data_IF_875701763053
#
_entry.id   IF_875701763053
#
_cell.length_a   1.000
_cell.length_b   1.000
_cell.length_c   1.000
_cell.angle_alpha   90.00
_cell.angle_beta   90.00
_cell.angle_gamma   90.00
#
_symmetry.space_group_name_H-M   'P 1'
#
loop_
_entity.id
_entity.type
_entity.pdbx_description
1 polymer ?
#
# COMPACT_ATOMS: atom_id res chain seq x y z
N UNK A 1 10.72 9.51 -21.88
CA UNK A 1 11.75 9.84 -20.03
C UNK A 1 10.32 10.32 -19.56
N UNK A 2 9.80 9.28 -18.82
CA UNK A 2 8.44 9.96 -17.70
C UNK A 2 8.47 10.48 -16.71
N UNK A 3 7.63 11.39 -16.80
CA UNK A 3 8.07 12.84 -16.04
C UNK A 3 8.37 12.57 -14.42
N UNK A 4 9.50 12.50 -13.86
CA UNK A 4 10.11 12.23 -12.43
C UNK A 4 9.48 13.37 -11.87
N UNK A 5 8.40 13.42 -11.10
CA UNK A 5 7.64 14.79 -10.24
C UNK A 5 8.94 15.19 -9.28
N UNK A 6 9.08 16.86 -9.62
CA UNK A 6 9.91 17.55 -8.24
C UNK A 6 9.20 17.89 -7.27
N UNK A 7 10.07 16.94 -6.14
CA UNK A 7 8.78 17.53 -4.48
C UNK A 7 9.83 18.74 -3.82
N UNK A 8 9.09 19.58 -3.10
CA UNK A 8 9.40 20.53 -2.71
C UNK A 8 9.79 19.54 -1.28
N UNK A 9 10.42 20.14 -0.21
CA UNK A 9 10.96 19.70 1.11
C UNK A 9 10.13 20.55 1.94
N UNK A 10 10.24 21.96 1.45
CA UNK A 10 9.59 23.34 2.37
C UNK A 10 8.06 22.40 2.60
N UNK A 11 6.98 22.68 1.14
CA UNK A 11 5.90 21.98 0.99
C UNK A 11 5.85 20.63 1.52
N UNK A 12 6.39 19.90 2.03
CA UNK A 12 6.37 18.66 2.78
C UNK A 12 5.98 18.57 4.10
N UNK A 13 6.93 19.97 4.91
CA UNK A 13 6.98 19.99 5.96
C UNK A 13 5.57 20.92 6.29
N UNK A 14 4.95 22.08 5.33
CA UNK A 14 3.96 22.95 5.79
C UNK A 14 2.54 22.13 5.02
N UNK A 15 2.63 20.84 4.59
CA UNK A 15 1.43 20.51 4.26
C UNK A 15 0.38 19.93 4.75
N UNK A 16 -0.48 20.07 4.32
CA UNK A 16 -1.99 19.59 5.36
C UNK A 16 -2.20 18.05 6.21
N UNK A 17 -1.21 17.80 5.63
CA UNK A 17 -0.67 16.25 6.49
C UNK A 17 0.63 16.84 7.41
N UNK A 18 0.40 17.12 8.49
CA UNK A 18 1.81 17.28 9.18
C UNK A 18 2.77 16.20 9.98
N UNK A 19 3.99 15.80 8.89
CA UNK A 19 4.44 14.54 9.15
C UNK A 19 5.64 14.68 10.15
N UNK A 20 6.29 13.97 11.41
CA UNK A 20 7.18 13.71 11.61
C UNK A 20 8.33 13.24 11.20
N UNK A 21 9.70 14.21 10.48
CA UNK A 21 10.40 13.29 9.74
C UNK A 21 12.13 12.92 10.84
N UNK A 22 12.41 11.92 10.64
CA UNK A 22 13.43 11.30 11.41
C UNK A 22 14.33 12.45 10.96
N UNK A 23 15.16 13.30 11.83
CA UNK A 23 16.15 14.00 11.84
C UNK A 23 17.71 13.20 11.16
N UNK A 24 17.43 13.63 9.92
CA UNK A 24 18.71 13.04 8.95
C UNK A 24 19.84 13.59 9.27
N UNK A 25 21.16 13.08 8.91
CA UNK A 25 22.41 14.29 8.85
C UNK A 25 22.51 14.13 7.41
N UNK A 26 21.67 15.03 6.89
CA UNK A 26 21.84 15.09 5.57
C UNK A 26 21.03 16.56 5.28
N UNK A 27 22.45 17.51 4.68
CA UNK A 27 21.83 18.90 4.86
C UNK A 27 20.61 19.09 4.01
N UNK A 28 20.10 19.99 4.62
CA UNK A 28 18.62 20.00 3.58
C UNK A 28 18.90 21.04 2.29
N UNK A 29 19.98 21.71 2.21
CA UNK A 29 20.57 22.56 1.31
C UNK A 29 20.64 21.88 -0.15
N UNK A 30 21.73 20.53 0.26
CA UNK A 30 22.45 19.84 -0.99
C UNK A 30 22.58 18.77 -0.20
N UNK A 31 22.76 17.66 -1.24
CA UNK A 31 23.04 16.33 -1.02
C UNK A 31 22.32 15.22 -2.37
N UNK A 32 23.17 14.18 -2.36
CA UNK A 32 22.12 13.35 -3.22
C UNK A 32 21.58 12.39 -2.44
N UNK A 33 20.51 11.67 -3.19
CA UNK A 33 19.62 10.66 -2.42
C UNK A 33 19.42 9.49 -2.86
N UNK A 34 19.60 8.37 -2.88
CA UNK A 34 18.60 7.13 -3.30
C UNK A 34 17.54 6.92 -2.46
N UNK A 35 16.38 6.79 -3.28
CA UNK A 35 15.30 6.05 -2.26
C UNK A 35 15.32 4.70 -3.30
N UNK A 36 14.66 3.90 -2.57
CA UNK A 36 14.75 2.24 -3.52
C UNK A 36 13.22 1.59 -2.59
N UNK A 37 11.75 1.46 -3.83
CA UNK A 37 10.95 0.92 -2.61
C UNK A 37 11.15 -0.58 -3.45
N UNK A 38 11.13 -1.31 -2.20
CA UNK A 38 12.29 -2.92 -2.89
C UNK A 38 10.56 -4.24 -2.30
N UNK A 39 10.14 -4.13 -4.22
CA UNK A 39 9.25 -5.36 -3.73
C UNK A 39 9.81 -6.90 -4.21
N UNK A 40 8.83 -7.99 -3.73
CA UNK A 40 9.09 -9.38 -4.62
C UNK A 40 9.62 -9.64 -5.88
N UNK A 41 8.62 -9.05 -6.73
CA UNK A 41 8.60 -9.02 -8.11
C UNK A 41 9.59 -7.65 -8.88
N UNK A 42 9.79 -6.85 -8.00
CA UNK A 42 10.29 -5.37 -8.80
C UNK A 42 10.59 -4.94 -7.66
N UNK A 43 11.66 -4.16 -8.10
CA UNK A 43 12.54 -3.26 -7.05
C UNK A 43 12.47 -1.71 -7.74
N UNK A 44 12.21 -0.57 -7.77
CA UNK A 44 11.95 0.86 -8.08
C UNK A 44 13.47 1.60 -7.07
N UNK A 45 14.27 1.97 -8.18
CA UNK A 45 15.24 3.12 -7.87
C UNK A 45 15.01 4.25 -8.06
N UNK A 46 15.44 5.24 -7.54
CA UNK A 46 15.38 6.95 -7.63
C UNK A 46 16.08 7.64 -7.66
N UNK A 47 17.45 8.49 -7.97
CA UNK A 47 18.42 9.28 -7.43
C UNK A 47 17.45 10.62 -7.50
N UNK A 48 17.79 11.29 -5.99
CA UNK A 48 17.29 12.90 -6.44
C UNK A 48 18.38 13.67 -5.91
N UNK A 49 18.58 14.83 -6.22
CA UNK A 49 19.26 15.87 -5.60
C UNK A 49 18.59 16.59 -4.91
N UNK A 50 19.50 16.90 -3.88
CA UNK A 50 18.57 18.18 -3.33
C UNK A 50 18.74 19.53 -3.05
N UNK A 51 18.15 20.35 -3.64
CA UNK A 51 18.77 21.57 -4.38
C UNK A 51 17.83 22.90 -3.70
N UNK A 52 17.89 23.52 -2.70
CA UNK A 52 17.33 24.74 -2.02
C UNK A 52 15.93 24.06 -1.44
N UNK A 53 16.43 23.19 -0.46
CA UNK A 53 14.74 22.27 -0.44
C UNK A 53 13.83 21.71 -1.02
N UNK A 54 14.25 21.26 -2.21
CA UNK A 54 13.66 20.63 -3.42
C UNK A 54 14.85 18.97 -3.89
N UNK A 55 13.43 18.32 -3.48
CA UNK A 55 14.42 16.39 -4.19
C UNK A 55 13.72 17.00 -5.85
N UNK A 56 15.03 17.03 -6.57
CA UNK A 56 14.84 16.90 -8.01
C UNK A 56 15.68 15.86 -8.54
N UNK A 57 14.55 15.03 -9.39
CA UNK A 57 14.93 13.99 -9.75
C UNK A 57 16.57 14.04 -10.56
N UNK A 58 16.92 12.78 -10.59
CA UNK A 58 17.75 12.94 -11.21
C UNK A 58 18.22 11.47 -12.25
N UNK A 59 17.72 10.50 -11.60
CA UNK A 59 17.22 9.47 -12.55
C UNK A 59 16.54 7.94 -11.80
N UNK A 60 15.69 7.31 -12.51
CA UNK A 60 14.54 6.53 -12.05
C UNK A 60 15.29 5.06 -13.05
N UNK A 61 14.90 4.03 -12.70
CA UNK A 61 14.86 2.44 -13.01
C UNK A 61 13.90 1.53 -12.32
N UNK A 62 13.62 0.65 -12.93
CA UNK A 62 12.90 -0.30 -12.14
C UNK A 62 13.75 -1.50 -12.78
N UNK A 63 13.95 -2.49 -11.64
CA UNK A 63 14.56 -3.37 -11.91
C UNK A 63 13.41 -4.78 -11.42
N UNK A 64 13.62 -6.14 -12.07
CA UNK A 64 13.13 -7.23 -11.94
C UNK A 64 14.20 -7.89 -10.21
N UNK A 65 13.55 -8.02 -9.36
CA UNK A 65 14.19 -8.27 -8.26
C UNK A 65 14.87 -9.63 -7.91
N UNK A 66 14.17 -10.35 -8.57
CA UNK A 66 14.87 -11.43 -8.34
C UNK A 66 15.85 -11.97 -9.74
N UNK A 67 16.01 -11.10 -10.73
CA UNK A 67 17.53 -11.59 -11.85
C UNK A 67 18.82 -11.10 -10.74
N UNK A 68 18.55 -10.25 -9.48
CA UNK A 68 19.75 -9.72 -8.60
C UNK A 68 20.12 -10.78 -7.66
N UNK A 69 21.56 -10.80 -7.24
CA UNK A 69 21.80 -11.41 -6.31
C UNK A 69 21.72 -10.87 -4.69
N UNK A 70 21.65 -9.37 -4.37
CA UNK A 70 21.50 -8.66 -3.82
C UNK A 70 21.25 -7.14 -3.80
N UNK A 71 20.81 -6.27 -3.02
CA UNK A 71 20.47 -5.16 -3.25
C UNK A 71 21.97 -4.49 -3.90
N UNK A 72 23.10 -4.64 -3.24
CA UNK A 72 24.26 -4.38 -3.60
C UNK A 72 24.51 -4.32 -4.82
N UNK A 73 24.44 -5.33 -5.87
CA UNK A 73 24.39 -5.60 -6.53
C UNK A 73 23.50 -4.83 -8.13
N UNK A 74 22.12 -4.62 -7.32
CA UNK A 74 21.40 -3.69 -8.01
C UNK A 74 21.82 -2.00 -7.92
N UNK A 75 22.13 -1.59 -7.11
CA UNK A 75 22.47 -0.41 -6.35
C UNK A 75 24.11 -0.29 -7.48
N UNK A 76 24.94 -1.18 -7.54
CA UNK A 76 25.68 -0.87 -8.63
C UNK A 76 25.51 -1.24 -10.14
N UNK A 77 24.79 -1.65 -10.62
CA UNK A 77 23.95 -1.30 -11.68
C UNK A 77 23.06 -0.32 -12.31
N UNK A 78 23.07 0.44 -11.00
CA UNK A 78 21.91 1.73 -11.37
C UNK A 78 23.35 2.78 -10.98
N UNK A 79 24.03 2.90 -10.42
CA UNK A 79 24.60 4.08 -9.89
C UNK A 79 26.02 3.91 -10.35
N UNK A 80 26.89 4.65 -11.20
CA UNK A 80 27.70 4.36 -12.14
C UNK A 80 28.85 5.34 -11.63
N UNK A 81 30.13 5.42 -12.37
CA UNK A 81 31.02 6.29 -11.78
C UNK A 81 31.16 7.85 -12.62
N UNK A 82 30.15 8.26 -13.05
CA UNK A 82 29.79 9.49 -13.32
C UNK A 82 28.74 10.21 -12.82
N UNK A 83 27.89 9.32 -12.08
CA UNK A 83 27.05 10.13 -11.04
C UNK A 83 27.65 10.84 -9.86
N UNK A 84 26.75 11.73 -9.68
CA UNK A 84 26.97 12.21 -8.04
C UNK A 84 27.21 11.43 -7.16
N UNK A 85 28.26 11.71 -6.09
CA UNK A 85 28.33 10.93 -4.68
C UNK A 85 27.02 10.86 -3.73
N UNK A 86 26.33 9.51 -3.44
CA UNK A 86 25.39 9.47 -2.95
C UNK A 86 25.58 10.30 -1.27
N UNK A 87 25.26 11.22 -0.35
CA UNK A 87 24.90 11.09 0.65
C UNK A 87 24.21 10.14 1.74
N UNK A 88 22.95 9.74 1.17
CA UNK A 88 22.03 8.95 2.25
C UNK A 88 21.34 7.71 1.18
N UNK A 89 20.64 7.01 1.41
CA UNK A 89 19.73 5.57 0.93
C UNK A 89 18.54 6.02 1.69
N UNK A 90 17.51 5.73 1.38
CA UNK A 90 16.39 5.06 1.95
C UNK A 90 15.45 4.42 1.36
N UNK A 91 15.31 2.86 2.00
CA UNK A 91 15.01 1.82 1.40
C UNK A 91 13.35 1.66 1.94
N UNK A 92 12.23 1.47 1.10
CA UNK A 92 10.90 0.92 1.59
C UNK A 92 10.58 -0.31 1.02
N UNK A 93 10.83 -1.48 1.91
CA UNK A 93 10.58 -2.63 2.00
C UNK A 93 9.41 -3.51 2.03
N UNK A 94 9.08 -4.77 1.32
CA UNK A 94 8.01 -5.43 1.51
C UNK A 94 8.24 -6.27 2.42
N UNK A 95 7.94 -6.04 3.98
CA UNK A 95 7.87 -7.15 4.61
C UNK A 95 8.56 -6.30 5.94
N UNK A 96 8.72 -6.72 7.14
CA UNK A 96 8.85 -6.57 9.13
C UNK A 96 10.61 -5.72 8.90
N UNK A 97 10.55 -5.02 9.24
CA UNK A 97 12.06 -4.56 9.40
C UNK A 97 12.71 -4.50 10.71
N UNK A 98 13.07 -5.52 11.51
CA UNK A 98 13.79 -5.65 12.67
C UNK A 98 15.39 -5.25 12.55
N UNK A 99 15.56 -4.16 13.75
CA UNK A 99 16.87 -3.69 13.72
C UNK A 99 17.51 -2.81 12.44
N UNK A 100 17.08 -2.87 11.51
CA UNK A 100 17.75 -2.32 10.56
C UNK A 100 17.87 -3.38 9.25
N UNK A 101 17.28 -4.84 9.08
CA UNK A 101 17.57 -5.76 8.85
C UNK A 101 16.01 -5.96 7.98
N UNK A 102 15.97 -7.09 6.74
CA UNK A 102 14.63 -7.68 6.63
C UNK A 102 15.24 -9.11 5.74
N UNK A 103 14.54 -9.61 6.09
CA UNK A 103 14.74 -11.17 5.63
C UNK A 103 13.82 -11.47 4.71
N UNK A 104 14.02 -11.32 3.62
CA UNK A 104 12.66 -11.48 2.20
C UNK A 104 11.92 -12.75 2.52
N UNK A 105 10.88 -12.76 2.80
CA UNK A 105 9.56 -13.16 2.43
C UNK A 105 9.31 -13.90 0.68
N UNK A 106 9.38 -12.42 0.19
CA UNK A 106 9.45 -12.44 -0.97
C UNK A 106 10.34 -12.26 -2.14
N UNK A 107 11.32 -12.02 -1.63
CA UNK A 107 12.74 -11.89 -2.27
C UNK A 107 13.67 -12.62 -2.03
N UNK A 108 14.75 -13.16 -2.45
CA UNK A 108 15.91 -14.37 -2.36
C UNK A 108 16.94 -13.80 -1.57
N UNK A 109 16.98 -12.42 -1.07
CA UNK A 109 18.18 -11.60 -0.32
C UNK A 109 17.80 -11.05 1.37
N UNK A 110 18.77 -10.85 2.10
CA UNK A 110 18.34 -10.36 2.86
C UNK A 110 19.06 -8.99 2.76
N UNK A 111 18.36 -7.92 3.14
CA UNK A 111 18.96 -6.32 3.58
C UNK A 111 19.23 -6.08 4.63
N UNK A 112 20.54 -5.54 5.11
CA UNK A 112 20.68 -5.20 6.32
C UNK A 112 21.44 -3.97 6.12
N UNK A 113 21.07 -2.92 6.35
CA UNK A 113 20.84 -1.23 6.52
C UNK A 113 22.87 -0.87 6.93
N UNK A 114 23.21 -1.78 8.03
CA UNK A 114 24.65 -1.51 8.66
C UNK A 114 25.75 -1.86 7.20
N UNK A 115 25.18 -3.35 6.83
CA UNK A 115 26.21 -3.63 5.67
C UNK A 115 25.94 -3.14 4.55
N UNK A 116 24.89 -2.32 4.20
CA UNK A 116 24.63 -1.36 3.32
C UNK A 116 25.77 -0.08 3.42
N UNK A 117 25.40 0.62 4.32
CA UNK A 117 26.48 1.57 5.06
C UNK A 117 28.11 1.59 4.39
N UNK A 118 28.33 0.22 5.24
CA UNK A 118 29.81 -0.07 5.05
C UNK A 118 30.06 -0.14 3.48
N UNK A 119 29.80 -0.57 2.98
CA UNK A 119 30.00 -1.61 1.75
C UNK A 119 29.97 -0.24 0.37
N UNK A 120 29.11 0.88 0.42
CA UNK A 120 28.57 1.61 -0.12
C UNK A 120 29.65 3.07 0.57
N UNK A 121 30.28 3.00 1.49
CA UNK A 121 30.34 4.00 2.12
C UNK A 121 30.08 5.05 2.67
N UNK A 122 28.53 4.84 2.77
CA UNK A 122 27.41 5.88 2.72
C UNK A 122 26.95 6.40 4.71
N UNK A 123 26.84 7.42 4.68
CA UNK A 123 26.23 8.03 6.16
C UNK A 123 25.61 8.22 7.01
N UNK A 124 24.27 7.82 5.74
CA UNK A 124 23.38 7.58 6.32
C UNK A 124 22.30 6.44 5.17
N UNK A 125 21.54 5.42 6.36
CA UNK A 125 21.13 4.27 5.24
C UNK A 125 19.95 3.97 6.49
N UNK A 126 18.81 4.19 6.07
CA UNK A 126 17.40 4.09 6.36
C UNK A 126 16.29 3.10 5.56
N UNK A 127 16.13 1.97 6.06
CA UNK A 127 15.04 0.98 6.19
C UNK A 127 14.37 0.95 6.56
N UNK A 128 12.89 1.11 6.23
CA UNK A 128 11.56 1.20 6.56
C UNK A 128 10.62 0.04 5.82
N UNK A 129 9.48 -0.33 6.41
CA UNK A 129 8.38 -0.52 5.52
C UNK A 129 7.92 -0.19 4.65
N UNK A 130 7.34 -1.17 3.39
CA UNK A 130 6.95 -0.20 2.41
C UNK A 130 5.19 0.40 2.97
N UNK A 131 4.67 0.23 3.73
CA UNK A 131 4.03 0.79 4.04
C UNK A 131 3.90 1.83 4.79
N UNK A 132 4.89 2.13 5.60
CA UNK A 132 5.67 2.64 6.31
C UNK A 132 6.00 4.08 5.59
N UNK A 133 6.81 3.90 4.53
CA UNK A 133 7.17 4.55 3.42
C UNK A 133 5.70 5.54 2.45
N UNK A 134 5.07 4.52 2.54
CA UNK A 134 3.87 5.14 1.88
C UNK A 134 2.57 6.19 2.63
N UNK A 135 2.66 6.02 4.02
CA UNK A 135 2.27 6.85 4.76
C UNK A 135 3.22 7.85 5.13
N UNK A 136 4.49 8.42 4.85
CA UNK A 136 5.53 9.32 4.72
C UNK A 136 4.88 9.73 3.73
N UNK A 137 5.11 9.05 2.48
CA UNK A 137 4.72 9.81 1.30
C UNK A 137 3.23 10.64 0.84
N UNK A 138 2.47 10.31 1.99
CA UNK A 138 0.99 11.25 1.92
C UNK A 138 1.67 12.46 2.39
N UNK A 139 2.90 13.09 2.92
CA UNK A 139 2.96 14.58 2.91
C UNK A 139 3.34 15.41 1.88
N UNK A 140 3.70 14.01 0.32
CA UNK A 140 3.92 14.65 -0.71
C UNK A 140 2.77 15.06 -1.96
N UNK A 141 1.71 14.52 -1.13
CA UNK A 141 0.44 14.42 -1.83
C UNK A 141 -0.42 16.26 -1.51
N UNK A 142 -1.17 16.75 -2.74
CA UNK A 142 -1.89 17.79 -2.62
C UNK A 142 -3.08 17.35 -2.68
N UNK A 143 -4.36 17.92 -2.01
CA UNK A 143 -5.93 18.09 -2.19
C UNK A 143 -6.14 17.88 -3.33
N UNK A 144 -5.83 17.96 -4.59
CA UNK A 144 -6.02 17.43 -5.99
C UNK A 144 -6.22 16.11 -5.74
N UNK A 145 -4.95 15.22 -5.46
CA UNK A 145 -4.36 13.88 -5.40
C UNK A 145 -5.38 12.89 -4.30
N UNK A 146 -6.10 13.64 -3.68
CA UNK A 146 -6.79 12.87 -2.69
C UNK A 146 -8.63 13.43 -3.46
N UNK A 147 -9.18 11.89 -2.40
CA UNK A 147 -10.74 11.57 -3.33
C UNK A 147 -11.65 11.56 -1.93
N UNK A 148 -12.77 12.26 -1.24
CA UNK A 148 -12.95 12.06 -0.09
C UNK A 148 -14.45 11.22 -0.62
N UNK A 149 -13.99 10.38 0.03
CA UNK A 149 -15.21 8.68 0.44
C UNK A 149 -16.52 9.22 0.99
N UNK A 150 -16.15 9.84 2.53
CA UNK A 150 -17.04 10.72 3.35
C UNK A 150 -15.92 11.81 4.31
N UNK A 151 -16.73 13.04 4.45
CA UNK A 151 -15.90 14.21 5.35
C UNK A 151 -16.43 13.09 6.48
N UNK A 152 -15.58 13.29 7.75
CA UNK A 152 -15.39 13.42 8.95
C UNK A 152 -15.94 14.28 9.42
N UNK A 153 -15.63 14.05 11.31
CA UNK A 153 -15.62 15.49 11.83
C UNK A 153 -14.14 15.64 12.07
N UNK A 154 -13.55 16.35 11.60
CA UNK A 154 -12.13 16.79 11.85
C UNK A 154 -11.79 17.06 13.10
N UNK A 155 -11.45 15.62 14.17
CA UNK A 155 -11.33 15.65 15.63
C UNK A 155 -9.72 15.02 15.54
N UNK A 156 -8.47 16.01 15.80
CA UNK A 156 -7.10 15.46 16.27
C UNK A 156 -6.97 14.14 16.48
N UNK A 157 -6.22 13.38 16.06
CA UNK A 157 -6.03 11.86 16.25
C UNK A 157 -5.07 11.02 15.58
N UNK A 158 -4.87 10.08 16.45
CA UNK A 158 -4.27 8.81 15.02
C UNK A 158 -4.56 8.69 13.73
N UNK A 159 -4.23 8.12 12.87
CA UNK A 159 -5.12 8.23 11.34
C UNK A 159 -4.44 6.70 11.09
N UNK A 160 -4.73 5.87 9.80
CA UNK A 160 -4.29 4.78 9.49
C UNK A 160 -4.08 4.83 7.97
N UNK A 161 -3.44 3.79 7.12
CA UNK A 161 -3.42 3.65 5.79
C UNK A 161 -4.19 2.13 5.54
N UNK A 162 -4.64 1.84 4.35
CA UNK A 162 -4.95 0.82 3.92
C UNK A 162 -4.69 0.50 2.87
N UNK A 163 -4.28 -0.50 1.60
CA UNK A 163 -3.84 -0.25 0.64
C UNK A 163 -3.85 -1.86 -0.10
N UNK A 164 -4.92 -2.36 -0.58
CA UNK A 164 -5.05 -3.27 -1.62
C UNK A 164 -4.53 -3.46 -2.90
N UNK A 165 -3.82 -4.31 -2.78
CA UNK A 165 -2.79 -4.78 -4.36
C UNK A 165 -2.45 -5.81 -4.90
N UNK A 166 -0.92 -6.19 -4.64
CA UNK A 166 -0.80 -7.75 -4.50
C UNK A 166 -1.06 -8.60 -3.73
N UNK A 167 -0.93 -7.88 -2.48
CA UNK A 167 -1.48 -7.64 -1.21
C UNK A 167 -2.38 -7.13 -0.29
N UNK A 168 -2.40 -7.04 0.83
CA UNK A 168 -3.02 -5.75 1.63
C UNK A 168 -1.93 -5.49 2.37
N UNK A 169 -1.51 -3.99 2.70
CA UNK A 169 -0.63 -3.14 3.13
C UNK A 169 -1.73 -2.68 4.03
N UNK A 170 -1.00 -2.33 5.19
CA UNK A 170 -1.80 -1.32 6.63
C UNK A 170 -1.00 -0.41 7.43
N UNK A 171 -0.71 0.71 7.56
CA UNK A 171 0.13 1.35 8.28
C UNK A 171 -0.58 1.89 9.28
N UNK A 172 -0.09 2.47 10.96
CA UNK A 172 -0.96 3.33 11.56
C UNK A 172 0.03 4.38 11.54
N UNK A 173 -0.36 5.97 12.25
CA UNK A 173 -0.20 7.17 12.00
C UNK A 173 -0.20 7.45 13.72
N UNK A 174 0.75 7.68 14.52
CA UNK A 174 0.01 8.15 15.55
C UNK A 174 0.33 9.40 15.37
N UNK A 175 -0.50 10.38 16.30
CA UNK A 175 -0.72 11.33 16.64
C UNK A 175 -0.05 12.00 17.97
N UNK A 176 1.10 12.84 17.69
CA UNK A 176 1.91 13.40 19.02
C UNK A 176 1.00 14.73 19.43
N UNK A 177 -0.13 15.48 18.83
CA UNK A 177 -0.44 16.60 19.21
C UNK A 177 -0.34 17.64 18.35
N UNK A 178 0.83 17.54 17.77
CA UNK A 178 1.42 18.52 16.38
C UNK A 178 1.68 17.49 15.30
N UNK A 179 2.43 16.07 15.19
CA UNK A 179 2.45 15.53 13.99
C UNK A 179 2.35 14.16 13.85
N UNK A 180 2.09 13.56 12.93
CA UNK A 180 1.60 12.55 12.60
C UNK A 180 3.28 11.30 12.66
N UNK A 181 3.45 10.60 13.58
CA UNK A 181 4.37 9.54 13.43
C UNK A 181 3.87 8.26 12.74
N UNK A 182 4.35 7.62 11.82
CA UNK A 182 3.86 6.10 10.66
C UNK A 182 4.62 5.34 11.50
N UNK A 183 4.31 4.24 11.47
CA UNK A 183 4.29 3.14 12.03
C UNK A 183 3.68 2.01 11.17
N UNK A 184 4.99 1.00 10.66
CA UNK A 184 4.81 -0.44 10.18
C UNK A 184 3.81 -1.48 11.00
N UNK A 185 2.91 -1.54 10.49
CA UNK A 185 1.95 -2.84 10.98
C UNK A 185 1.94 -4.12 10.29
N UNK A 186 1.56 -5.18 10.52
CA UNK A 186 1.28 -6.29 9.57
C UNK A 186 -0.40 -7.19 9.90
N UNK A 187 -0.98 -5.84 9.43
CA UNK A 187 -2.46 -5.81 10.27
C UNK A 187 -3.55 -6.87 8.93
N UNK A 188 -2.78 -6.45 7.59
CA UNK A 188 -3.80 -7.41 6.72
C UNK A 188 -3.55 -8.45 6.47
N UNK A 189 -2.68 -9.57 7.45
CA UNK A 189 -2.60 -10.33 7.99
C UNK A 189 -3.08 -11.27 9.32
N UNK A 190 -4.02 -10.66 9.60
CA UNK A 190 -5.01 -10.34 10.95
C UNK A 190 -6.01 -11.41 10.42
N UNK A 191 -6.84 -12.38 11.24
CA UNK A 191 -7.74 -13.05 10.57
C UNK A 191 -8.77 -12.42 10.02
N UNK A 192 -9.45 -12.85 9.00
CA UNK A 192 -10.85 -12.16 8.59
C UNK A 192 -12.01 -12.43 9.43
N UNK A 193 -12.67 -11.39 9.65
CA UNK A 193 -13.69 -11.81 10.99
C UNK A 193 -15.32 -11.53 9.65
N UNK A 194 -16.07 -13.09 9.62
CA UNK A 194 -17.39 -12.76 8.93
C UNK A 194 -18.49 -12.25 9.44
N UNK A 195 -19.32 -11.30 9.13
CA UNK A 195 -20.25 -10.57 9.86
C UNK A 195 -21.54 -11.14 9.30
N UNK A 196 -21.83 -12.42 8.49
CA UNK A 196 -23.38 -13.07 7.60
C UNK A 196 -22.96 -14.34 7.29
N UNK A 197 -23.79 -14.99 6.39
CA UNK A 197 -23.85 -16.43 6.39
C UNK A 197 -23.23 -16.68 5.45
N UNK A 198 -22.84 -15.89 4.39
CA UNK A 198 -22.38 -15.81 2.98
C UNK A 198 -20.64 -15.17 3.55
N UNK A 199 -20.48 -14.48 3.87
CA UNK A 199 -18.79 -14.44 4.67
C UNK A 199 -18.54 -15.75 4.86
N UNK A 200 -19.29 -16.20 6.38
CA UNK A 200 -18.78 -17.62 6.83
C UNK A 200 -18.39 -18.95 5.75
N UNK A 201 -19.59 -18.75 5.13
CA UNK A 201 -19.34 -19.54 3.63
C UNK A 201 -18.24 -19.37 2.91
N UNK A 202 -17.58 -17.77 2.45
CA UNK A 202 -16.38 -17.37 2.36
C UNK A 202 -15.39 -18.32 2.72
N UNK A 203 -15.44 -17.45 4.30
CA UNK A 203 -14.87 -18.16 5.19
C UNK A 203 -14.03 -19.47 5.00
N UNK A 204 -15.30 -20.62 5.45
CA UNK A 204 -15.19 -22.35 4.61
C UNK A 204 -14.11 -22.29 3.87
N UNK A 205 -15.08 -21.18 2.57
CA UNK A 205 -14.13 -21.97 1.54
C UNK A 205 -12.85 -21.70 1.81
N UNK A 206 -12.10 -20.77 1.87
CA UNK A 206 -10.86 -20.17 1.73
C UNK A 206 -10.08 -20.76 2.97
N UNK A 207 -10.23 -21.55 3.99
CA UNK A 207 -10.23 -22.11 5.12
C UNK A 207 -9.72 -23.60 4.56
N UNK A 208 -10.20 -24.05 3.69
CA UNK A 208 -9.87 -25.45 3.15
C UNK A 208 -8.75 -25.70 2.77
N UNK A 209 -8.50 -24.00 1.63
CA UNK A 209 -7.39 -23.86 0.91
C UNK A 209 -6.46 -23.88 1.73
N UNK A 210 -6.49 -22.40 2.41
CA UNK A 210 -5.12 -22.05 3.25
C UNK A 210 -5.06 -22.28 4.46
N UNK A 211 -5.98 -23.14 5.41
CA UNK A 211 -5.79 -23.19 6.61
C UNK A 211 -6.33 -21.83 7.41
N UNK A 212 -5.43 -20.64 7.60
CA UNK A 212 -5.59 -19.39 7.84
C UNK A 212 -6.15 -18.92 6.77
N UNK A 213 -6.73 -17.82 7.06
CA UNK A 213 -7.48 -16.75 6.54
C UNK A 213 -7.48 -15.58 6.83
N UNK A 214 -6.39 -14.37 6.40
CA UNK A 214 -6.51 -13.31 6.76
C UNK A 214 -7.28 -12.31 5.80
N UNK A 215 -6.93 -11.44 6.21
CA UNK A 215 -7.78 -10.11 5.17
C UNK A 215 -7.21 -10.06 4.07
N UNK A 216 -5.82 -10.22 3.74
CA UNK A 216 -5.21 -10.01 2.70
C UNK A 216 -5.49 -11.04 1.70
N UNK A 217 -6.02 -12.62 2.02
CA UNK A 217 -6.36 -13.37 1.27
C UNK A 217 -7.91 -13.07 0.24
N UNK A 218 -8.37 -12.03 1.22
CA UNK A 218 -9.88 -11.59 0.53
C UNK A 218 -9.31 -9.92 -0.46
N UNK A 219 -8.84 -8.93 0.31
CA UNK A 219 -8.79 -7.71 0.24
C UNK A 219 -7.08 -7.68 -0.91
N UNK A 220 -7.18 -8.24 -2.04
CA UNK A 220 -5.87 -8.58 -2.66
C UNK A 220 -6.22 -8.88 -4.07
N UNK A 221 -5.70 -8.91 -4.94
CA UNK A 221 -5.82 -9.00 -6.39
C UNK A 221 -6.22 -10.40 -6.24
N UNK A 222 -4.88 -11.04 -6.16
CA UNK A 222 -5.20 -12.94 -5.60
C UNK A 222 -6.80 -12.97 -5.19
N UNK A 223 -7.04 -12.60 -4.00
CA UNK A 223 -8.26 -12.39 -3.13
C UNK A 223 -9.95 -12.57 -4.35
N UNK A 224 -9.42 -11.13 -5.27
CA UNK A 224 -10.65 -11.09 -6.52
C UNK A 224 -11.11 -12.14 -7.06
N UNK A 225 -9.92 -12.53 -7.40
CA UNK A 225 -9.72 -13.86 -8.75
C UNK A 225 -10.74 -15.19 -7.57
N UNK A 226 -10.14 -15.64 -6.13
CA UNK A 226 -10.85 -16.24 -5.26
C UNK A 226 -12.63 -16.18 -5.22
N UNK A 227 -12.45 -15.10 -4.76
CA UNK A 227 -14.33 -14.84 -4.65
C UNK A 227 -14.76 -14.58 -5.92
N UNK A 228 -14.35 -14.47 -6.73
CA UNK A 228 -15.40 -14.81 -8.00
C UNK A 228 -14.85 -16.04 -8.51
N UNK A 229 -14.35 -17.15 -8.11
CA UNK A 229 -14.08 -18.57 -8.39
C UNK A 229 -15.13 -19.18 -7.76
N UNK A 230 -15.27 -18.57 -6.10
CA UNK A 230 -16.26 -19.07 -5.60
C UNK A 230 -17.51 -18.93 -5.63
N UNK A 231 -17.83 -17.27 -5.86
CA UNK A 231 -19.17 -17.25 -6.09
C UNK A 231 -19.72 -17.63 -7.21
N UNK A 232 -18.84 -17.83 -8.58
CA UNK A 232 -19.47 -18.27 -9.66
C UNK A 232 -19.93 -19.49 -9.56
N UNK A 233 -18.85 -20.65 -8.49
CA UNK A 233 -19.47 -22.08 -8.09
C UNK A 233 -20.65 -22.16 -7.33
N UNK A 234 -21.31 -21.16 -6.45
CA UNK A 234 -21.86 -21.54 -5.74
C UNK A 234 -23.09 -20.97 -6.18
N UNK A 235 -23.09 -20.11 -7.46
CA UNK A 235 -24.39 -19.56 -8.33
C UNK A 235 -25.09 -19.99 -9.28
N UNK A 236 -24.05 -20.69 -9.78
CA UNK A 236 -24.60 -22.06 -10.82
C UNK A 236 -25.06 -21.31 -12.20
N UNK A 237 -24.13 -19.84 -11.89
CA UNK A 237 -24.36 -19.23 -13.14
C UNK A 237 -22.99 -19.56 -14.22
N UNK A 238 -23.40 -20.31 -15.23
CA UNK A 238 -22.24 -20.47 -16.66
C UNK A 238 -21.79 -19.01 -16.84
N UNK A 239 -19.77 -19.01 -16.23
CA UNK A 239 -19.13 -18.37 -17.28
C UNK A 239 -19.63 -17.96 -19.13
N UNK A 240 -19.20 -16.84 -18.95
CA UNK A 240 -19.41 -16.74 -20.69
C UNK A 240 -18.19 -16.63 -20.88
N UNK A 241 -18.18 -16.95 -22.72
CA UNK A 241 -17.04 -17.67 -23.20
C UNK A 241 -16.10 -16.54 -23.07
N UNK A 242 -16.61 -15.69 -23.56
CA UNK A 242 -15.83 -13.91 -24.04
C UNK A 242 -14.58 -13.86 -22.47
N UNK A 243 -15.58 -13.85 -21.40
CA UNK A 243 -15.40 -13.37 -20.22
C UNK A 243 -13.77 -14.51 -19.55
N UNK A 244 -14.23 -15.42 -19.84
CA UNK A 244 -12.90 -16.62 -19.85
C UNK A 244 -11.96 -16.86 -20.96
N UNK A 245 -12.08 -16.39 -21.94
CA UNK A 245 -11.07 -16.14 -22.98
C UNK A 245 -10.30 -14.69 -22.61
N UNK A 246 -10.71 -13.44 -21.99
CA UNK A 246 -10.33 -12.24 -22.05
C UNK A 246 -9.28 -12.72 -20.33
N UNK A 247 -9.90 -13.40 -19.77
CA UNK A 247 -9.30 -13.66 -18.60
C UNK A 247 -7.75 -15.22 -18.61
N UNK A 248 -8.31 -15.54 -19.76
CA UNK A 248 -6.78 -16.34 -20.49
C UNK A 248 -5.67 -15.68 -21.02
N UNK A 249 -6.46 -14.60 -21.31
CA UNK A 249 -5.36 -13.39 -21.97
C UNK A 249 -4.58 -12.66 -21.32
N UNK A 250 -4.87 -11.88 -19.88
CA UNK A 250 -5.16 -10.97 -19.48
C UNK A 250 -4.92 -10.91 -17.77
N UNK A 251 -5.29 -10.29 -17.13
CA UNK A 251 -4.99 -9.88 -15.55
C UNK A 251 -6.43 -10.60 -15.13
N UNK A 252 -6.32 -11.62 -14.57
CA UNK A 252 -8.08 -12.17 -14.66
C UNK A 252 -8.72 -11.20 -13.19
N UNK A 253 -7.83 -10.40 -12.09
CA UNK A 253 -8.82 -9.49 -10.61
C UNK A 253 -8.44 -8.47 -11.96
N UNK A 254 -7.87 -7.76 -12.36
CA UNK A 254 -8.19 -6.66 -13.69
C UNK A 254 -9.90 -6.78 -14.19
N UNK A 255 -10.03 -7.42 -15.05
CA UNK A 255 -10.38 -7.92 -15.72
C UNK A 255 -12.35 -8.07 -15.08
N UNK A 256 -12.16 -9.37 -14.08
CA UNK A 256 -13.16 -9.07 -12.87
C UNK A 256 -13.72 -7.71 -12.66
N UNK A 257 -12.71 -7.11 -12.02
CA UNK A 257 -13.30 -5.63 -11.55
C UNK A 257 -13.77 -4.70 -12.70
N UNK A 258 -12.98 -4.28 -13.91
CA UNK A 258 -13.83 -3.52 -14.84
C UNK A 258 -14.84 -4.35 -15.93
N UNK A 259 -15.37 -5.80 -15.39
CA UNK A 259 -16.18 -6.42 -16.03
C UNK A 259 -17.76 -5.99 -15.22
N UNK A 260 -17.31 -6.21 -14.04
CA UNK A 260 -18.44 -5.42 -12.72
C UNK A 260 -19.05 -4.21 -12.75
N UNK A 261 -17.68 -3.06 -13.03
CA UNK A 261 -17.90 -1.89 -13.32
C UNK A 261 -18.89 -1.35 -14.57
N UNK A 262 -18.70 -2.22 -15.62
CA UNK A 262 -19.42 -1.95 -16.59
C UNK A 262 -20.62 -2.75 -16.75
N UNK A 263 -21.34 -3.35 -15.52
CA UNK A 263 -22.46 -4.01 -15.21
C UNK A 263 -22.32 -5.68 -16.17
N UNK A 264 -21.50 -6.16 -16.84
CA UNK A 264 -21.43 -6.93 -18.36
C UNK A 264 -21.99 -8.16 -17.57
N UNK A 265 -21.45 -8.59 -16.25
CA UNK A 265 -21.71 -9.95 -15.67
C UNK A 265 -22.08 -10.18 -14.02
N UNK A 266 -23.32 -10.74 -13.66
CA UNK A 266 -23.49 -10.28 -12.46
C UNK A 266 -22.52 -10.77 -11.34
N UNK A 267 -22.11 -11.83 -11.35
CA UNK A 267 -20.96 -12.48 -10.72
C UNK A 267 -19.79 -11.41 -10.78
N UNK A 268 -19.37 -10.79 -11.50
CA UNK A 268 -18.47 -10.03 -11.14
C UNK A 268 -18.86 -8.86 -10.78
N UNK A 269 -20.12 -8.47 -10.73
CA UNK A 269 -20.64 -7.20 -10.28
C UNK A 269 -20.74 -8.04 -8.67
N UNK A 270 -20.95 -8.88 -7.65
CA UNK A 270 -21.13 -9.27 -6.51
C UNK A 270 -19.97 -9.57 -6.38
N UNK A 271 -19.13 -9.81 -6.77
CA UNK A 271 -17.70 -10.14 -6.00
C UNK A 271 -17.02 -8.77 -6.13
N UNK A 272 -16.91 -7.46 -6.81
CA UNK A 272 -16.59 -6.37 -6.20
C UNK A 272 -17.53 -5.77 -5.28
N UNK A 273 -18.73 -5.77 -5.44
CA UNK A 273 -19.09 -5.55 -4.40
C UNK A 273 -18.57 -6.24 -2.53
N UNK A 274 -18.47 -7.37 -2.92
CA UNK A 274 -18.53 -8.28 -1.48
C UNK A 274 -16.56 -8.00 -1.23
N UNK A 275 -15.75 -7.31 -2.18
CA UNK A 275 -14.28 -6.69 -1.85
C UNK A 275 -14.77 -5.24 -1.66
N UNK A 276 -15.40 -4.49 -2.08
CA UNK A 276 -15.90 -3.00 -1.49
C UNK A 276 -16.23 -3.05 -0.01
N UNK A 277 -17.12 -4.29 0.37
CA UNK A 277 -17.66 -3.98 1.93
C UNK A 277 -17.09 -4.82 2.60
N UNK A 278 -16.07 -6.21 2.07
CA UNK A 278 -14.75 -6.37 3.10
C UNK A 278 -13.47 -4.99 2.99
N UNK A 279 -13.55 -4.03 2.29
CA UNK A 279 -12.48 -3.10 2.67
C UNK A 279 -13.57 -2.19 3.42
N UNK A 280 -14.52 -1.84 3.53
CA UNK A 280 -15.22 -1.14 4.50
C UNK A 280 -15.39 -1.73 5.94
N UNK A 281 -15.21 -2.94 6.20
CA UNK A 281 -15.10 -3.77 7.57
C UNK A 281 -13.49 -3.77 7.35
N UNK A 282 -13.08 -3.79 7.07
CA UNK A 282 -11.53 -3.69 7.40
C UNK A 282 -10.91 -2.14 7.61
N UNK A 283 -10.87 -1.49 6.87
CA UNK A 283 -11.01 -0.45 7.02
C UNK A 283 -11.62 0.70 8.35
N UNK A 284 -12.61 0.32 9.00
CA UNK A 284 -13.37 0.22 10.26
C UNK A 284 -12.73 -0.19 11.38
N UNK A 285 -12.09 -2.01 11.11
CA UNK A 285 -11.67 -2.34 12.08
C UNK A 285 -10.09 -1.69 12.56
N UNK A 286 -9.17 -1.51 11.51
CA UNK A 286 -7.80 -0.43 11.70
C UNK A 286 -8.34 1.15 12.44
N UNK A 287 -9.31 1.25 12.30
CA UNK A 287 -10.09 2.38 12.85
C UNK A 287 -9.96 2.64 14.24
N UNK A 288 -10.57 1.22 14.72
CA UNK A 288 -11.15 1.15 16.39
C UNK A 288 -9.93 0.77 16.72
N UNK A 289 -9.02 -0.02 16.24
CA UNK A 289 -7.79 -0.83 16.77
C UNK A 289 -6.41 0.87 17.06
N UNK A 290 -6.58 1.42 15.65
CA UNK A 290 -5.93 2.37 16.48
C UNK A 290 -6.69 4.10 16.88
N UNK A 291 -7.34 3.68 16.99
CA UNK A 291 -8.70 4.97 17.29
C UNK A 291 -8.29 6.55 16.00
N UNK A 292 -8.05 5.42 15.30
CA UNK A 292 -7.91 6.74 13.99
C UNK A 292 -9.26 7.83 14.23
N UNK A 293 -8.95 9.03 14.83
CA UNK A 293 -10.09 9.81 14.52
C UNK A 293 -9.76 11.18 13.80
N UNK A 294 -8.18 10.81 13.02
CA UNK A 294 -7.59 11.69 12.38
C UNK A 294 -8.29 11.58 10.29
N UNK A 295 -8.62 10.31 10.61
CA UNK A 295 -9.10 9.78 9.13
C UNK A 295 -8.49 8.43 8.91
N UNK A 296 -9.16 7.62 8.08
CA UNK A 296 -8.90 6.63 7.12
C UNK A 296 -8.07 6.65 5.57
N UNK A 297 -7.02 6.98 5.34
CA UNK A 297 -6.06 6.88 3.94
C UNK A 297 -6.24 5.47 3.33
N UNK A 298 -7.06 6.01 2.43
CA UNK A 298 -6.87 4.24 1.20
C UNK A 298 -6.48 4.86 0.11
N UNK A 299 -5.26 3.78 -0.16
CA UNK A 299 -4.27 3.96 -1.31
C UNK A 299 -4.25 2.43 -1.93
N UNK A 300 -3.38 2.03 -2.94
CA UNK A 300 -2.79 0.58 -3.60
C UNK A 300 -3.37 0.76 -5.07
N UNK A 301 -3.10 -0.16 -5.60
CA UNK A 301 -3.03 -0.36 -7.01
C UNK A 301 -4.50 -0.35 -7.44
N UNK A 302 -4.89 -1.02 -6.61
CA UNK A 302 -7.08 -1.68 -7.04
C UNK A 302 -7.84 -0.27 -6.98
N UNK A 303 -7.58 0.46 -5.82
CA UNK A 303 -8.35 1.23 -5.48
C UNK A 303 -8.91 2.48 -6.55
N UNK A 304 -7.57 2.87 -7.13
CA UNK A 304 -8.14 3.74 -8.02
C UNK A 304 -8.92 3.52 -9.06
N UNK A 305 -8.47 2.11 -9.63
CA UNK A 305 -9.47 1.96 -10.90
C UNK A 305 -10.64 1.47 -10.71
N UNK A 306 -11.04 1.42 -9.20
CA UNK A 306 -12.38 0.65 -9.02
C UNK A 306 -13.19 1.68 -8.23
N UNK A 307 -12.79 3.59 -7.86
CA UNK A 307 -13.51 4.37 -7.35
C UNK A 307 -14.33 4.65 -7.85
N UNK A 308 -14.62 5.21 -8.88
CA UNK A 308 -15.93 5.64 -10.04
C UNK A 308 -17.41 4.22 -9.56
N UNK A 309 -16.60 3.19 -9.24
CA UNK A 309 -17.54 2.11 -8.81
C UNK A 309 -18.01 1.58 -7.49
N UNK A 310 -17.52 3.07 -6.46
CA UNK A 310 -17.51 2.28 -4.80
C UNK A 310 -19.00 3.24 -4.80
N UNK A 311 -20.23 2.74 -4.76
CA UNK A 311 -21.25 3.23 -3.81
C UNK A 311 -20.85 3.71 -2.17
N UNK A 312 -20.34 5.57 -2.14
CA UNK A 312 -20.06 5.43 -0.89
C UNK A 312 -20.92 5.50 0.19
N UNK A 313 -22.28 5.45 -0.41
CA UNK A 313 -23.40 5.47 0.95
C UNK A 313 -23.61 3.73 1.64
N UNK A 314 -23.44 2.60 0.75
CA UNK A 314 -22.83 1.00 0.77
C UNK A 314 -21.27 1.26 1.41
N UNK A 315 -20.70 1.64 1.45
CA UNK A 315 -19.48 1.80 1.56
C UNK A 315 -19.11 2.17 3.23
N UNK A 316 -19.91 3.24 3.59
CA UNK A 316 -19.93 4.26 4.84
C UNK A 316 -20.53 3.05 5.81
N UNK A 317 -21.90 2.72 5.52
CA UNK A 317 -22.96 1.93 6.25
C UNK A 317 -22.22 0.86 6.53
N UNK A 318 -20.87 -0.03 5.75
CA UNK A 318 -20.46 -1.12 6.12
C UNK A 318 -19.48 -0.66 7.21
N UNK A 319 -18.51 0.67 6.76
CA UNK A 319 -17.45 1.44 7.92
C UNK A 319 -18.14 1.72 9.34
N UNK A 320 -19.46 1.85 9.16
CA UNK A 320 -19.93 2.68 11.25
C UNK A 320 -20.39 1.28 11.37
N UNK A 321 -20.87 -0.06 10.82
CA UNK A 321 -21.73 -0.73 11.14
C UNK A 321 -20.86 -1.97 12.75
N UNK A 322 -20.43 -0.84 13.34
CA UNK A 322 -19.61 -1.72 14.85
C UNK A 322 -20.31 -1.41 15.69
N UNK A 323 -21.55 -1.42 16.05
CA UNK A 323 -22.57 -2.09 17.39
C UNK A 323 -22.49 -0.49 17.70
N UNK A 324 -22.46 -0.75 19.86
CA UNK A 324 -22.21 0.57 20.67
C UNK A 324 -21.35 1.25 20.00
N UNK A 325 -20.02 0.88 19.19
CA UNK A 325 -18.80 1.82 18.79
C UNK A 325 -19.27 3.22 17.25
N UNK A 326 -20.49 2.85 17.00
CA UNK A 326 -20.75 3.69 15.62
C UNK A 326 -20.54 4.88 15.74
N UNK A 327 -20.83 5.67 16.67
CA UNK A 327 -20.23 6.96 17.16
C UNK A 327 -18.81 7.20 16.74
N UNK A 328 -17.86 6.35 17.25
CA UNK A 328 -16.52 6.56 16.90
C UNK A 328 -16.44 7.05 15.42
N UNK A 329 -16.61 6.08 14.28
CA UNK A 329 -16.82 5.56 13.72
C UNK A 329 -17.39 6.71 12.56
N UNK A 330 -18.51 7.83 12.93
CA UNK A 330 -19.11 8.52 12.42
C UNK A 330 -18.59 9.82 11.95
#
# INVERSE_FOLDING_TARGET
MDNIQKFSLTAIHEGEIPLAFMTASISRDKGVILAADVGGTKTNLALFQIQTGDLVPLKEKSYPTKKYKSFLEMVSSFHTDDMPKMNGICLGVAGPVTQGKVYGTNFPWAIDSKEIRRELNIPSVSLINDMEANAYGLAALQDKDFETLKPGSKIPGNAALISPGTGLGEAGMFWDGSHYHPFACEGGHCDFSPRNELDIRILQHFQKKYGHVSWERLLSGPGILELYLFLRQISSIREPHWLSDDMSKGNPPAIITRTAMEGKDSVCVETLDIFIRFLAIEAAQLALKFKATGGIYMGGGILPKIFTGIDREVFYNNFVQSGRLNALLE
#
